data_IF_504555585347
#
_entry.id   IF_504555585347
#
_cell.length_a   1.000
_cell.length_b   1.000
_cell.length_c   1.000
_cell.angle_alpha   90.00
_cell.angle_beta   90.00
_cell.angle_gamma   90.00
#
_symmetry.space_group_name_H-M   'P 1'
#
loop_
_entity.id
_entity.type
_entity.pdbx_description
1 polymer ?
#
# COMPACT_ATOMS: atom_id res chain seq x y z
N UNK A 1 21.36 -28.05 -64.81
CA UNK A 1 20.64 -27.85 -63.96
C UNK A 1 21.09 -27.16 -62.32
N UNK A 2 21.33 -25.78 -62.09
CA UNK A 2 21.71 -25.23 -61.32
C UNK A 2 20.73 -23.92 -60.51
N UNK A 3 19.80 -24.20 -59.38
CA UNK A 3 19.03 -23.07 -59.51
C UNK A 3 18.44 -23.38 -57.96
N UNK A 4 18.92 -24.41 -57.59
CA UNK A 4 17.68 -24.80 -55.61
C UNK A 4 18.99 -23.62 -54.78
N UNK A 5 19.62 -23.03 -55.01
CA UNK A 5 20.70 -22.41 -54.00
C UNK A 5 20.28 -21.05 -53.55
N UNK A 6 19.74 -20.40 -53.95
CA UNK A 6 19.36 -19.28 -53.65
C UNK A 6 18.32 -19.10 -52.97
N UNK A 7 16.97 -20.30 -52.45
CA UNK A 7 15.95 -20.03 -52.10
C UNK A 7 16.21 -20.13 -50.34
N UNK A 8 16.96 -21.32 -50.57
CA UNK A 8 17.14 -20.77 -48.62
C UNK A 8 18.18 -20.54 -47.96
N UNK A 9 18.46 -19.03 -48.69
CA UNK A 9 19.46 -18.33 -47.88
C UNK A 9 18.09 -16.91 -47.24
N UNK A 10 17.59 -16.67 -48.15
CA UNK A 10 16.10 -15.76 -47.93
C UNK A 10 15.55 -16.02 -46.91
N UNK A 11 14.83 -17.37 -46.82
CA UNK A 11 14.11 -17.81 -45.70
C UNK A 11 14.75 -17.67 -44.56
N UNK A 12 15.57 -18.09 -43.91
CA UNK A 12 16.31 -17.52 -42.55
C UNK A 12 16.70 -16.57 -42.25
N UNK A 13 16.49 -15.59 -43.02
CA UNK A 13 16.73 -13.95 -43.00
C UNK A 13 15.79 -13.25 -41.47
N UNK A 14 14.34 -13.75 -42.41
CA UNK A 14 13.15 -13.28 -41.67
C UNK A 14 12.53 -13.60 -40.28
N UNK A 15 13.21 -15.19 -40.39
CA UNK A 15 12.84 -15.92 -38.61
C UNK A 15 13.14 -15.22 -37.73
N UNK A 16 14.22 -14.60 -37.61
CA UNK A 16 15.23 -13.75 -36.77
C UNK A 16 14.83 -12.55 -35.78
N UNK A 17 13.77 -11.62 -36.82
CA UNK A 17 13.68 -9.71 -36.31
C UNK A 17 12.59 -10.01 -34.95
N UNK A 18 12.09 -10.91 -34.81
CA UNK A 18 10.53 -10.81 -33.91
C UNK A 18 10.71 -11.28 -32.62
N UNK A 19 11.99 -11.80 -32.16
CA UNK A 19 12.38 -11.84 -30.44
C UNK A 19 13.53 -10.50 -30.16
N UNK A 20 12.88 -9.51 -31.16
CA UNK A 20 13.56 -8.49 -29.92
C UNK A 20 13.01 -7.84 -29.25
N UNK A 21 13.16 -7.81 -27.70
CA UNK A 21 12.65 -7.18 -26.52
C UNK A 21 11.38 -6.95 -26.48
N UNK A 22 10.28 -7.78 -25.82
CA UNK A 22 9.36 -7.56 -24.75
C UNK A 22 10.53 -7.68 -23.34
N UNK A 23 11.48 -7.21 -22.94
CA UNK A 23 11.94 -6.93 -21.89
C UNK A 23 10.96 -6.00 -21.32
N UNK A 24 9.60 -6.46 -20.38
CA UNK A 24 8.67 -6.09 -19.57
C UNK A 24 9.65 -5.29 -18.85
N UNK A 25 9.40 -4.38 -18.75
CA UNK A 25 10.48 -3.24 -17.99
C UNK A 25 9.53 -3.58 -16.52
N UNK A 26 10.20 -4.90 -15.77
CA UNK A 26 10.21 -4.82 -14.42
C UNK A 26 10.88 -3.91 -13.59
N UNK A 27 10.90 -2.74 -14.09
CA UNK A 27 11.39 -1.59 -13.60
C UNK A 27 10.08 -1.25 -12.55
N UNK A 28 10.97 -1.00 -11.24
CA UNK A 28 10.27 -0.19 -10.03
C UNK A 28 9.11 -0.47 -9.39
N UNK A 29 8.79 -2.06 -9.03
CA UNK A 29 8.00 -2.30 -8.07
C UNK A 29 8.61 -2.38 -6.67
N UNK A 30 10.29 -2.81 -6.82
CA UNK A 30 10.89 -3.15 -5.81
C UNK A 30 11.15 -1.81 -5.49
N UNK A 31 11.60 -0.02 -5.91
CA UNK A 31 12.19 1.11 -5.27
C UNK A 31 10.97 1.51 -5.10
N UNK A 32 9.91 1.83 -5.27
CA UNK A 32 8.53 2.26 -4.78
C UNK A 32 7.88 1.70 -3.48
N UNK A 33 8.35 0.12 -3.29
CA UNK A 33 8.08 -0.42 -1.99
C UNK A 33 8.94 0.16 -0.77
N UNK A 34 10.19 0.97 -1.09
CA UNK A 34 11.01 1.10 -0.16
C UNK A 34 10.66 2.48 0.25
N UNK A 35 10.22 3.39 -0.63
CA UNK A 35 10.04 4.86 -0.69
C UNK A 35 9.00 5.03 0.75
N UNK A 36 7.79 4.44 0.49
CA UNK A 36 6.33 4.36 1.28
C UNK A 36 6.61 3.55 2.49
N UNK A 37 7.59 2.84 3.14
CA UNK A 37 7.83 2.13 4.67
C UNK A 37 8.48 3.92 5.60
N UNK A 38 6.54 3.81 6.23
CA UNK A 38 6.45 5.20 7.24
C UNK A 38 4.98 5.09 8.00
N UNK A 39 4.84 6.27 8.84
CA UNK A 39 3.87 6.57 9.24
C UNK A 39 3.14 7.49 8.61
N UNK A 40 2.18 7.99 8.53
CA UNK A 40 0.90 8.72 7.62
C UNK A 40 -0.16 9.12 8.47
N UNK A 41 0.00 10.44 9.18
CA UNK A 41 -1.23 10.72 9.60
C UNK A 41 -1.85 11.50 8.75
N UNK A 42 -3.39 11.57 8.40
CA UNK A 42 -3.90 12.62 7.86
C UNK A 42 -4.29 13.92 8.01
N UNK A 43 -3.66 15.04 7.41
CA UNK A 43 -3.72 15.98 7.72
C UNK A 43 -5.05 16.80 8.11
N UNK A 44 -4.81 17.84 9.37
CA UNK A 44 -6.50 18.38 10.40
C UNK A 44 -6.66 17.14 10.72
N UNK A 45 -6.08 16.34 11.15
CA UNK A 45 -6.36 14.75 12.46
C UNK A 45 -6.92 15.15 14.08
N UNK A 46 -6.47 16.44 14.16
CA UNK A 46 -6.26 17.26 14.97
C UNK A 46 -7.37 18.47 15.05
N UNK A 47 -7.81 19.01 13.61
CA UNK A 47 -8.37 19.95 13.15
C UNK A 47 -10.30 19.39 12.84
N UNK A 48 -10.87 20.26 12.32
CA UNK A 48 -12.31 19.57 11.51
C UNK A 48 -12.64 18.39 11.45
N UNK A 49 -11.87 17.68 10.89
CA UNK A 49 -11.77 16.37 10.53
C UNK A 49 -11.92 15.55 11.71
N UNK A 50 -11.31 15.68 12.24
CA UNK A 50 -10.72 14.34 13.75
C UNK A 50 -12.19 15.08 14.52
N UNK A 51 -12.75 16.12 14.46
CA UNK A 51 -14.37 16.91 15.50
C UNK A 51 -14.81 16.53 14.73
N UNK A 52 -15.21 16.67 13.33
CA UNK A 52 -16.29 15.86 12.20
C UNK A 52 -16.11 14.28 12.42
N UNK A 53 -15.87 13.33 12.39
CA UNK A 53 -15.31 12.14 12.15
C UNK A 53 -15.17 11.20 13.14
N UNK A 54 -15.26 11.89 14.59
CA UNK A 54 -14.80 11.59 16.07
C UNK A 54 -13.67 10.89 16.00
N UNK A 55 -12.62 10.62 15.61
CA UNK A 55 -11.49 9.78 15.11
C UNK A 55 -10.56 10.60 14.49
N UNK A 56 -9.37 10.92 15.26
CA UNK A 56 -7.92 10.71 14.12
C UNK A 56 -7.66 9.51 13.55
N UNK A 57 -7.11 9.69 12.17
CA UNK A 57 -6.72 8.16 11.49
C UNK A 57 -5.54 8.52 11.16
N UNK A 58 -4.98 7.44 11.28
CA UNK A 58 -2.86 7.03 11.29
C UNK A 58 -3.36 5.93 10.62
N UNK A 59 -2.42 6.20 9.27
CA UNK A 59 -1.88 4.96 8.59
C UNK A 59 -0.22 5.06 8.47
N UNK A 60 -0.13 3.84 8.28
CA UNK A 60 1.20 2.95 8.50
C UNK A 60 1.37 1.11 6.84
N UNK A 61 2.41 2.00 6.17
CA UNK A 61 2.45 0.41 5.19
C UNK A 61 3.34 -0.27 6.07
N UNK A 62 3.41 -1.68 5.07
CA UNK A 62 4.52 -2.79 5.73
C UNK A 62 4.62 -3.18 4.50
N UNK A 63 5.75 -4.10 4.56
CA UNK A 63 5.84 -4.79 3.54
C UNK A 63 4.76 -6.01 2.45
N UNK A 64 5.14 -6.33 1.19
CA UNK A 64 4.04 -6.92 0.50
C UNK A 64 2.78 -6.38 0.81
N UNK A 65 2.56 -5.63 0.27
CA UNK A 65 1.00 -4.64 -0.04
C UNK A 65 0.35 -4.58 0.71
N UNK A 66 1.28 -4.36 2.10
CA UNK A 66 0.06 -4.52 3.26
C UNK A 66 -0.05 -3.11 3.92
N UNK A 67 -1.28 -2.44 4.60
CA UNK A 67 -1.84 -1.51 5.09
C UNK A 67 -2.01 -1.46 6.46
N UNK A 68 -2.10 -0.86 7.44
CA UNK A 68 -2.72 -1.10 8.93
C UNK A 68 -2.96 0.49 9.27
N UNK A 69 -4.80 1.04 9.42
CA UNK A 69 -5.63 2.53 9.87
C UNK A 69 -6.15 2.07 11.37
N UNK A 70 -5.14 2.97 11.78
CA UNK A 70 -5.79 2.94 13.15
C UNK A 70 -6.17 4.24 13.15
N UNK A 71 -7.65 4.21 13.90
CA UNK A 71 -8.61 4.90 14.60
C UNK A 71 -8.93 5.15 16.22
N UNK A 72 -7.82 6.46 16.42
CA UNK A 72 -7.94 7.09 17.82
C UNK A 72 -8.85 7.82 17.96
N UNK A 73 -9.80 7.65 19.05
CA UNK A 73 -11.27 8.45 19.47
C UNK A 73 -10.65 9.88 19.23
N UNK A 74 -10.93 10.85 18.99
CA UNK A 74 -11.08 12.13 18.99
C UNK A 74 -12.30 12.63 20.65
N UNK A 75 -11.52 13.29 21.77
CA UNK A 75 -10.02 14.25 21.36
C UNK A 75 -9.01 13.38 21.95
N UNK A 76 -9.11 12.37 22.25
CA UNK A 76 -8.39 11.24 23.44
C UNK A 76 -7.39 10.95 22.35
N UNK A 77 -6.62 11.23 20.72
CA UNK A 77 -6.23 11.31 20.21
C UNK A 77 -5.09 12.82 20.31
N UNK A 78 -5.43 13.67 20.85
CA UNK A 78 -4.51 15.04 21.19
C UNK A 78 -3.89 14.44 22.86
N UNK A 79 -4.14 13.54 23.26
CA UNK A 79 -3.24 12.96 24.44
C UNK A 79 -1.90 11.79 24.54
N UNK A 80 -2.21 11.18 22.94
CA UNK A 80 -1.82 10.17 22.84
C UNK A 80 -0.02 10.60 22.30
N UNK A 81 0.84 9.89 22.96
CA UNK A 81 2.19 9.93 22.69
C UNK A 81 2.49 9.50 21.02
N UNK A 82 2.95 10.06 20.45
CA UNK A 82 3.40 9.25 18.93
C UNK A 82 3.99 7.99 19.22
N UNK A 83 5.16 7.84 20.07
CA UNK A 83 5.54 6.08 20.53
C UNK A 83 4.54 5.12 20.84
N UNK A 84 2.99 5.53 22.13
CA UNK A 84 2.22 4.62 21.90
C UNK A 84 1.69 3.99 20.38
N UNK A 85 1.36 5.21 19.46
CA UNK A 85 0.73 4.99 18.00
C UNK A 85 1.63 3.98 17.39
N UNK A 86 3.08 4.14 17.47
CA UNK A 86 3.91 3.09 16.87
C UNK A 86 3.67 1.81 17.85
N UNK A 87 3.71 1.64 18.75
CA UNK A 87 3.66 0.92 19.45
C UNK A 87 2.07 0.05 18.96
N UNK A 88 1.33 0.29 19.08
CA UNK A 88 -0.22 -0.35 18.66
C UNK A 88 -0.38 -0.67 17.19
N UNK A 89 0.18 0.25 16.21
CA UNK A 89 0.46 -0.50 14.87
C UNK A 89 1.61 -1.33 15.10
N UNK A 90 2.24 -2.06 15.96
CA UNK A 90 3.26 -3.07 15.75
C UNK A 90 2.18 -4.20 16.75
N UNK A 91 1.45 -3.78 17.21
CA UNK A 91 0.86 -4.81 18.28
C UNK A 91 -0.37 -5.75 17.27
N UNK A 92 -0.96 -4.48 16.28
CA UNK A 92 -1.83 -4.98 15.83
C UNK A 92 -1.70 -5.65 14.69
N UNK A 93 -0.33 -5.39 14.10
CA UNK A 93 -0.03 -6.14 13.03
C UNK A 93 0.36 -7.57 13.31
N UNK A 94 0.53 -8.14 14.31
CA UNK A 94 0.84 -9.28 14.69
C UNK A 94 -0.14 -10.06 15.04
N UNK A 95 -1.39 -9.65 15.16
CA UNK A 95 -3.32 -10.00 15.55
C UNK A 95 -3.42 -10.88 14.37
N UNK A 96 -3.15 -10.29 12.76
CA UNK A 96 -3.75 -11.15 12.12
C UNK A 96 -1.91 -10.74 10.96
N UNK A 97 -2.59 -12.02 9.92
CA UNK A 97 -1.64 -12.10 8.73
C UNK A 97 -2.99 -11.81 7.55
N UNK A 98 -3.77 -11.57 7.57
CA UNK A 98 -4.44 -10.54 6.32
C UNK A 98 -5.45 -9.61 6.65
N UNK A 99 -6.62 -9.10 6.02
CA UNK A 99 -7.47 -8.13 6.22
C UNK A 99 -8.27 -8.47 7.79
N UNK A 100 -8.23 -7.20 8.31
CA UNK A 100 -9.14 -7.80 9.65
C UNK A 100 -9.32 -6.15 10.43
N UNK A 101 -10.62 -6.66 11.12
CA UNK A 101 -11.26 -5.23 11.91
C UNK A 101 -11.03 -5.47 13.72
N UNK A 102 -10.03 -5.04 14.25
CA UNK A 102 -9.52 -4.99 15.53
C UNK A 102 -9.55 -4.01 16.71
N UNK A 103 -11.07 -4.32 17.90
CA UNK A 103 -10.86 -3.21 18.49
C UNK A 103 -10.44 -3.57 19.57
N UNK A 104 -8.99 -2.78 20.32
CA UNK A 104 -8.03 -3.10 21.24
C UNK A 104 -7.52 -1.84 21.97
N UNK A 105 -7.11 -2.34 22.93
CA UNK A 105 -6.09 -1.08 23.79
C UNK A 105 -4.70 -1.57 23.46
N UNK A 106 -4.48 -2.35 22.31
CA UNK A 106 -3.12 -2.91 22.18
C UNK A 106 -1.79 -3.15 23.21
N UNK A 107 -2.32 -3.09 24.54
CA UNK A 107 -1.36 -3.09 25.73
C UNK A 107 -1.39 -1.54 25.82
N UNK A 108 -1.06 -0.43 25.23
CA UNK A 108 -0.59 0.60 25.33
C UNK A 108 -1.79 2.08 25.32
N UNK A 109 -2.63 1.50 24.96
CA UNK A 109 -4.11 2.85 25.25
C UNK A 109 -4.62 2.67 25.72
N UNK A 110 -5.23 4.08 26.85
CA UNK A 110 -6.31 3.47 27.97
C UNK A 110 -7.66 3.47 27.28
N UNK A 111 -7.63 3.95 26.23
CA UNK A 111 -8.89 3.42 25.42
C UNK A 111 -8.86 2.53 24.79
N UNK A 112 -10.23 1.57 24.30
CA UNK A 112 -10.27 1.01 22.95
C UNK A 112 -10.24 1.34 21.85
N UNK A 113 -8.89 1.42 21.23
CA UNK A 113 -8.96 2.18 19.45
C UNK A 113 -9.72 1.15 18.95
N UNK A 114 -9.20 1.62 17.18
CA UNK A 114 -9.59 0.49 16.23
C UNK A 114 -8.55 0.58 15.37
N UNK A 115 -8.06 -0.41 14.93
CA UNK A 115 -7.28 -1.21 14.12
C UNK A 115 -7.80 -1.81 13.11
N UNK A 116 -7.48 -1.18 11.58
CA UNK A 116 -7.90 -2.06 10.33
C UNK A 116 -6.79 -2.38 9.50
N UNK A 117 -6.80 -3.55 9.45
CA UNK A 117 -6.07 -4.22 8.61
C UNK A 117 -6.25 -4.88 7.24
N UNK A 118 -5.49 -3.96 6.10
CA UNK A 118 -5.89 -4.78 4.75
C UNK A 118 -4.50 -4.42 3.80
N UNK A 119 -5.09 -4.68 2.42
CA UNK A 119 -4.12 -4.55 1.25
C UNK A 119 -4.34 -3.36 0.74
N UNK A 120 -3.12 -2.90 0.05
CA UNK A 120 -3.38 -1.65 -0.71
C UNK A 120 -2.43 -1.96 -2.18
N UNK A 121 -3.18 -1.70 -3.38
CA UNK A 121 -2.47 -1.47 -5.02
C UNK A 121 -2.17 -0.97 -5.47
N UNK A 122 -0.61 -0.72 -6.57
CA UNK A 122 -0.05 0.54 -7.01
C UNK A 122 -1.59 0.75 -8.54
N UNK A 123 -1.93 1.83 -8.38
CA UNK A 123 -2.69 1.84 -10.14
C UNK A 123 -2.02 2.93 -10.60
N UNK A 124 -1.49 3.09 -11.46
CA UNK A 124 -1.01 4.83 -12.44
C UNK A 124 0.04 5.17 -11.78
N UNK A 125 0.88 4.32 -10.47
CA UNK A 125 1.75 5.11 -9.85
C UNK A 125 0.90 5.81 -8.34
N UNK A 126 -0.04 5.34 -8.60
CA UNK A 126 -0.59 5.93 -6.86
C UNK A 126 -1.33 4.42 -6.14
N UNK A 127 -0.88 4.75 -4.47
CA UNK A 127 -1.40 3.98 -3.68
C UNK A 127 -2.87 3.79 -3.48
N UNK A 128 -3.60 2.82 -3.81
CA UNK A 128 -5.22 2.73 -3.41
C UNK A 128 -5.31 1.84 -2.69
N UNK A 129 -6.78 1.83 -1.89
CA UNK A 129 -6.98 1.09 -0.46
C UNK A 129 -8.44 1.07 -0.55
N UNK A 130 -9.10 -0.13 -0.16
CA UNK A 130 -10.37 -0.21 0.27
C UNK A 130 -10.78 0.49 1.33
N UNK A 131 -11.62 1.71 0.95
CA UNK A 131 -11.92 2.27 2.17
C UNK A 131 -13.50 2.54 2.42
N UNK A 132 -14.22 1.17 1.91
CA UNK A 132 -15.63 1.12 2.01
C UNK A 132 -16.72 2.34 1.17
N UNK A 133 -15.83 3.13 0.56
CA UNK A 133 -16.52 3.61 -0.66
C UNK A 133 -16.41 3.56 -2.11
N UNK A 134 -17.19 3.79 -2.74
CA UNK A 134 -17.65 3.34 -4.24
C UNK A 134 -16.66 3.68 -5.26
N UNK A 135 -15.27 4.63 -5.28
CA UNK A 135 -13.96 4.66 -5.39
C UNK A 135 -13.01 3.81 -4.33
N UNK A 136 -11.77 3.61 -4.65
CA UNK A 136 -11.18 3.13 -4.03
C UNK A 136 -10.57 4.38 -3.31
N UNK A 137 -9.75 4.39 -1.96
CA UNK A 137 -9.42 5.80 -1.04
C UNK A 137 -7.76 5.76 -2.48
N UNK A 138 -7.15 6.93 -2.28
CA UNK A 138 -6.16 6.86 -2.89
C UNK A 138 -5.25 8.19 -2.08
N UNK A 139 -4.07 7.83 -1.64
CA UNK A 139 -2.76 8.23 -0.63
C UNK A 139 -2.47 9.51 -1.39
N UNK A 140 -2.92 10.78 -1.32
CA UNK A 140 -1.96 11.54 -1.75
C UNK A 140 -0.73 12.08 -0.96
N UNK A 141 0.38 11.97 -1.10
CA UNK A 141 1.36 12.29 -0.08
C UNK A 141 2.20 13.84 -0.38
#
# INVERSE_FOLDING_TARGET
>A
MRKTSLFVLIVTLVTGILFSGISLAEEDAGTQRDIYSGYYSQEGNYGELGETSGHSHFIKFYPETRILRLYIPFPYSKTVKPAAINTAFDAAAKQASGSAYIRDKFGVMEKPIVAHLDTFRWVDGQAMYDCSNAAPCKINF
#
